data_IF_991370163319
#
_entry.id   IF_991370163319
#
_cell.length_a   1.000
_cell.length_b   1.000
_cell.length_c   1.000
_cell.angle_alpha   90.00
_cell.angle_beta   90.00
_cell.angle_gamma   90.00
#
_symmetry.space_group_name_H-M   'P 1'
#
loop_
_entity.id
_entity.type
_entity.pdbx_description
1 polymer ?
#
# COMPACT_ATOMS: atom_id res chain seq x y z
N UNK A 1 2.13 13.42 -16.11
CA UNK A 1 1.45 14.18 -15.56
C UNK A 1 0.62 13.89 -14.34
N UNK A 2 0.69 15.02 -13.23
CA UNK A 2 -0.53 15.31 -12.25
C UNK A 2 -2.44 15.54 -12.95
N UNK A 3 -2.89 14.73 -12.27
CA UNK A 3 -4.51 15.74 -12.43
C UNK A 3 -5.03 14.88 -13.92
N UNK A 4 -4.50 13.75 -14.31
CA UNK A 4 -4.61 13.36 -15.87
C UNK A 4 -5.16 12.26 -15.16
N UNK A 5 -6.74 12.06 -15.95
CA UNK A 5 -7.15 10.49 -15.80
C UNK A 5 -6.88 9.67 -17.13
N UNK A 6 -6.07 9.01 -17.02
CA UNK A 6 -6.34 7.86 -18.92
C UNK A 6 -8.01 6.65 -18.57
N UNK A 7 -8.38 6.96 -19.35
CA UNK A 7 -9.47 6.18 -20.15
C UNK A 7 -9.54 5.65 -21.33
N UNK A 8 -8.16 5.47 -22.10
CA UNK A 8 -8.29 4.15 -23.28
C UNK A 8 -6.80 4.41 -23.23
N UNK A 9 -6.19 3.01 -23.47
CA UNK A 9 -4.87 2.27 -24.35
C UNK A 9 -4.60 1.60 -25.04
N UNK A 10 -4.70 2.08 -26.45
CA UNK A 10 -4.28 0.66 -27.15
C UNK A 10 -3.11 0.98 -27.90
N UNK A 11 -2.69 -0.43 -28.63
CA UNK A 11 -1.64 -0.81 -29.59
C UNK A 11 -1.87 -0.50 -30.55
N UNK A 12 -1.03 0.69 -31.25
CA UNK A 12 -0.80 1.11 -32.60
C UNK A 12 0.26 0.36 -33.49
N UNK A 13 0.25 0.65 -34.58
CA UNK A 13 1.24 0.20 -35.45
C UNK A 13 2.82 0.36 -34.87
N UNK A 14 3.39 0.90 -34.60
CA UNK A 14 4.48 2.07 -34.34
C UNK A 14 4.91 2.22 -32.65
N UNK A 15 3.70 1.69 -31.86
CA UNK A 15 3.70 1.53 -30.47
C UNK A 15 2.56 1.67 -29.68
N UNK A 16 1.99 2.38 -29.00
CA UNK A 16 0.95 2.28 -28.14
C UNK A 16 0.24 4.19 -27.72
N UNK A 17 -0.65 3.82 -28.14
CA UNK A 17 -1.63 5.34 -28.05
C UNK A 17 -2.87 5.89 -26.61
N UNK A 18 -2.04 6.69 -25.85
CA UNK A 18 -2.98 6.53 -24.60
C UNK A 18 -3.36 8.03 -24.78
N UNK A 19 -5.05 7.61 -24.17
CA UNK A 19 -5.84 8.98 -24.35
C UNK A 19 -6.21 9.10 -22.65
N UNK A 20 -6.37 9.99 -22.39
CA UNK A 20 -6.40 10.86 -21.05
C UNK A 20 -7.19 12.07 -21.03
N UNK A 21 -8.25 12.51 -20.07
CA UNK A 21 -8.90 13.41 -19.32
C UNK A 21 -7.79 14.40 -18.68
N UNK A 22 -8.07 15.68 -18.68
CA UNK A 22 -7.26 16.90 -18.10
C UNK A 22 -8.10 18.02 -18.19
N UNK A 23 -8.28 18.72 -17.15
CA UNK A 23 -9.15 20.10 -17.20
C UNK A 23 -10.42 20.42 -17.75
N UNK A 24 -11.07 19.13 -18.37
CA UNK A 24 -12.14 19.22 -18.79
C UNK A 24 -11.85 18.59 -20.37
N UNK A 25 -10.53 18.23 -21.06
CA UNK A 25 -10.41 18.30 -22.24
C UNK A 25 -9.83 17.16 -22.23
N UNK A 26 -10.11 16.46 -23.68
CA UNK A 26 -9.35 15.18 -24.29
C UNK A 26 -8.28 15.35 -24.77
N UNK A 27 -7.22 14.75 -24.27
CA UNK A 27 -5.77 14.78 -24.87
C UNK A 27 -5.29 13.13 -24.94
N UNK A 28 -4.45 13.21 -26.15
CA UNK A 28 -3.74 11.90 -26.79
C UNK A 28 -2.21 12.14 -26.62
N UNK A 29 -1.50 10.72 -26.01
CA UNK A 29 0.09 10.84 -26.56
C UNK A 29 0.24 9.36 -26.87
N UNK A 30 1.26 9.40 -27.72
CA UNK A 30 1.36 8.08 -28.10
C UNK A 30 2.79 7.86 -27.77
N UNK A 31 3.86 6.33 -27.48
CA UNK A 31 4.82 5.97 -27.16
C UNK A 31 4.97 4.77 -27.59
N UNK A 32 6.36 4.33 -27.24
CA UNK A 32 6.44 3.17 -28.33
C UNK A 32 6.08 1.78 -26.65
N UNK A 33 5.97 2.15 -25.93
CA UNK A 33 5.36 1.37 -24.72
C UNK A 33 4.82 1.98 -23.51
N UNK A 34 3.82 1.08 -22.84
CA UNK A 34 3.26 1.72 -21.72
C UNK A 34 3.03 0.79 -20.54
N UNK A 35 3.22 1.61 -19.54
CA UNK A 35 3.36 0.62 -18.26
C UNK A 35 2.06 0.54 -17.52
N UNK A 36 1.09 -0.06 -17.52
CA UNK A 36 -0.41 0.26 -16.50
C UNK A 36 0.38 -0.82 -15.13
N UNK A 37 0.29 0.72 -14.51
CA UNK A 37 0.50 0.57 -12.87
C UNK A 37 -0.53 1.23 -12.14
N UNK A 38 -1.98 -0.04 -12.59
CA UNK A 38 -2.99 0.25 -12.18
C UNK A 38 -3.50 -1.60 -11.04
N UNK A 39 -4.75 -1.07 -10.44
CA UNK A 39 -5.35 -2.00 -9.95
C UNK A 39 -6.11 -2.89 -11.14
N UNK A 40 -5.80 -3.92 -11.45
CA UNK A 40 -5.80 -5.38 -12.36
C UNK A 40 -7.28 -5.05 -13.16
N UNK A 41 -8.75 -4.90 -12.09
CA UNK A 41 -9.76 -4.80 -12.53
C UNK A 41 -10.17 -3.76 -13.54
N UNK A 42 -9.38 -2.46 -13.50
CA UNK A 42 -9.64 -0.87 -14.44
C UNK A 42 -9.30 -1.48 -15.60
N UNK A 43 -7.77 -2.60 -15.83
CA UNK A 43 -7.20 -2.72 -16.93
C UNK A 43 -8.33 -2.84 -18.29
N UNK A 44 -9.05 -4.10 -17.98
CA UNK A 44 -10.29 -4.28 -19.23
C UNK A 44 -11.07 -2.85 -19.69
N UNK A 45 -11.14 -2.21 -18.60
CA UNK A 45 -12.25 -0.50 -19.30
C UNK A 45 -10.67 -0.11 -19.95
N UNK A 46 -9.87 0.41 -19.41
CA UNK A 46 -8.92 0.86 -20.36
C UNK A 46 -8.46 0.20 -21.55
N UNK A 47 -8.32 -0.88 -21.81
CA UNK A 47 -7.84 -1.87 -23.32
C UNK A 47 -8.71 -2.56 -23.45
N UNK A 48 -9.93 -2.10 -24.33
CA UNK A 48 -10.95 -2.79 -25.16
C UNK A 48 -10.58 -3.77 -25.71
N UNK A 49 -9.22 -3.47 -26.45
CA UNK A 49 -8.61 -4.54 -27.84
C UNK A 49 -7.96 -5.73 -26.67
N UNK A 50 -8.09 -6.13 -25.53
CA UNK A 50 -7.49 -7.15 -24.86
C UNK A 50 -8.65 -8.94 -25.29
N UNK A 51 -8.22 -9.57 -25.28
CA UNK A 51 -9.27 -10.94 -25.61
C UNK A 51 -10.20 -10.88 -24.56
N UNK A 52 -11.80 -11.28 -24.52
CA UNK A 52 -12.31 -12.03 -23.12
C UNK A 52 -12.07 -12.57 -22.09
N UNK A 53 -11.01 -13.71 -22.40
CA UNK A 53 -10.48 -14.16 -21.64
C UNK A 53 -9.38 -13.58 -20.73
N UNK A 54 -8.68 -13.05 -21.24
CA UNK A 54 -8.09 -11.55 -20.56
C UNK A 54 -8.50 -10.82 -19.76
N UNK A 55 -9.98 -10.31 -20.25
CA UNK A 55 -10.66 -9.83 -19.00
C UNK A 55 -11.15 -10.44 -18.28
N UNK A 56 -11.71 -11.56 -18.27
CA UNK A 56 -12.28 -12.44 -17.17
C UNK A 56 -11.10 -12.72 -16.27
N UNK A 57 -9.71 -13.34 -16.77
CA UNK A 57 -8.68 -13.09 -15.70
C UNK A 57 -8.25 -12.06 -14.81
N UNK A 58 -8.23 -10.70 -15.63
CA UNK A 58 -8.21 -9.87 -15.00
C UNK A 58 -9.14 -9.14 -13.36
N UNK A 59 -10.23 -9.75 -13.83
CA UNK A 59 -11.74 -9.35 -12.81
C UNK A 59 -11.53 -10.39 -12.38
N UNK A 60 -11.02 -11.43 -12.24
CA UNK A 60 -11.50 -12.73 -11.29
C UNK A 60 -10.06 -12.02 -9.77
N UNK A 61 -9.11 -11.60 -10.00
CA UNK A 61 -8.53 -11.14 -8.94
C UNK A 61 -8.89 -10.36 -8.10
N UNK A 62 -8.85 -11.04 -6.68
CA UNK A 62 -9.15 -10.06 -5.90
C UNK A 62 -7.91 -10.29 -5.02
N UNK A 63 -7.22 -8.94 -4.60
CA UNK A 63 -6.74 -8.29 -3.84
C UNK A 63 -6.63 -8.30 -1.97
N UNK A 64 -5.72 -8.99 -1.53
CA UNK A 64 -5.75 -9.10 0.07
C UNK A 64 -5.77 -7.97 0.20
N UNK A 65 -6.61 -7.22 1.20
CA UNK A 65 -6.31 -6.27 1.84
C UNK A 65 -5.19 -5.98 2.55
N UNK A 66 -4.37 -5.02 2.18
CA UNK A 66 -3.25 -4.73 2.93
C UNK A 66 -3.37 -3.46 3.98
N UNK A 67 -2.63 -2.93 4.82
CA UNK A 67 -2.28 -1.83 5.39
C UNK A 67 -1.42 -1.36 5.81
N UNK A 68 -0.17 -0.26 5.69
CA UNK A 68 0.48 0.25 5.68
C UNK A 68 0.73 1.78 6.46
N UNK A 69 1.22 1.18 7.75
CA UNK A 69 1.43 3.09 8.57
C UNK A 69 2.39 3.13 8.69
N UNK A 70 2.55 4.32 8.11
CA UNK A 70 4.56 4.77 8.45
C UNK A 70 4.05 6.39 9.66
N UNK A 71 4.75 5.68 10.49
CA UNK A 71 4.82 6.05 11.92
C UNK A 71 6.47 6.96 12.04
N UNK A 72 6.68 8.24 12.47
CA UNK A 72 7.59 8.95 12.26
C UNK A 72 8.08 9.33 13.83
N UNK A 73 8.99 8.46 14.26
CA UNK A 73 10.18 8.39 15.59
C UNK A 73 11.12 9.64 15.67
N UNK A 74 10.71 10.26 16.29
CA UNK A 74 11.99 11.09 16.42
C UNK A 74 13.93 10.65 16.80
N UNK A 75 14.10 9.80 17.02
CA UNK A 75 15.16 9.31 17.43
C UNK A 75 15.00 7.54 16.95
N UNK A 76 16.14 6.59 17.08
CA UNK A 76 16.34 5.06 16.84
C UNK A 76 16.77 4.89 18.52
N UNK A 77 17.01 5.75 19.34
CA UNK A 77 17.88 5.01 20.60
C UNK A 77 17.24 3.79 21.26
N UNK A 78 15.92 3.83 21.60
CA UNK A 78 14.95 2.74 21.61
C UNK A 78 15.39 1.41 21.30
N UNK A 79 15.33 1.48 19.82
CA UNK A 79 15.46 0.53 18.77
C UNK A 79 16.99 -0.36 19.20
N UNK A 80 17.97 1.10 18.98
CA UNK A 80 19.62 0.77 18.81
C UNK A 80 19.90 -0.29 20.18
N UNK A 81 19.23 0.29 21.94
CA UNK A 81 19.44 -0.60 22.83
C UNK A 81 18.77 -1.92 22.85
N UNK A 82 18.01 -2.31 21.58
CA UNK A 82 16.69 -3.42 21.52
C UNK A 82 17.87 -4.31 20.72
N UNK A 83 18.68 -3.76 19.94
CA UNK A 83 19.17 -4.22 18.76
C UNK A 83 18.20 -4.88 18.05
N UNK A 84 17.40 -4.41 17.37
CA UNK A 84 16.16 -4.67 16.67
C UNK A 84 15.90 -4.02 15.52
N UNK A 85 15.61 -4.45 14.22
CA UNK A 85 15.37 -3.41 13.23
C UNK A 85 13.83 -3.95 12.39
N UNK A 86 13.52 -4.84 13.24
CA UNK A 86 12.23 -5.86 12.61
C UNK A 86 11.78 -6.02 13.55
N UNK A 87 10.03 -6.34 14.05
CA UNK A 87 9.05 -7.34 14.90
C UNK A 87 7.99 -7.95 14.53
N UNK A 88 7.56 -9.10 14.83
CA UNK A 88 6.41 -10.32 14.10
C UNK A 88 5.32 -9.65 15.30
N UNK A 89 4.29 -9.25 15.07
CA UNK A 89 3.05 -9.09 16.59
C UNK A 89 2.40 -9.83 15.81
N UNK A 90 2.05 -11.43 16.56
CA UNK A 90 1.29 -12.54 16.04
C UNK A 90 -0.16 -11.27 16.79
N UNK A 91 -1.43 -12.05 15.83
CA UNK A 91 -2.52 -11.90 16.98
C UNK A 91 -3.22 -10.39 16.66
N UNK A 92 -1.77 -9.21 15.95
CA UNK A 92 -2.34 -7.77 16.05
C UNK A 92 -2.73 -7.54 14.43
N UNK A 93 -3.79 -6.13 14.64
CA UNK A 93 -4.10 -5.58 13.47
C UNK A 93 -2.87 -5.38 12.42
N UNK A 94 -1.56 -5.19 13.14
CA UNK A 94 -0.42 -4.84 12.03
C UNK A 94 0.30 -6.12 12.96
N UNK A 95 0.38 -7.19 12.21
CA UNK A 95 1.48 -8.12 12.31
C UNK A 95 2.95 -8.27 11.86
N UNK A 96 2.86 -6.88 11.70
CA UNK A 96 4.78 -6.95 11.51
C UNK A 96 5.41 -5.29 11.40
N UNK A 97 6.28 -4.67 12.39
CA UNK A 97 6.64 -3.64 12.44
C UNK A 97 8.25 -4.09 11.97
N UNK A 98 8.70 -2.96 10.75
CA UNK A 98 9.79 -3.10 10.94
C UNK A 98 10.99 -1.43 10.40
N UNK A 99 11.99 -0.94 11.00
CA UNK A 99 12.37 0.18 10.59
C UNK A 99 12.74 0.12 9.26
N UNK A 100 12.17 1.51 8.68
CA UNK A 100 12.66 1.60 7.47
C UNK A 100 13.79 2.63 7.12
N UNK A 101 15.15 2.33 6.53
CA UNK A 101 16.31 2.59 6.70
C UNK A 101 16.30 3.75 5.52
N UNK A 102 15.27 3.72 5.04
CA UNK A 102 15.28 4.98 3.77
C UNK A 102 15.81 4.61 2.32
N UNK A 103 15.79 5.46 1.28
CA UNK A 103 15.46 5.48 0.05
C UNK A 103 17.27 6.32 -0.29
N UNK A 104 18.05 5.42 -0.54
CA UNK A 104 19.45 5.73 -1.01
C UNK A 104 19.43 5.92 -2.73
N UNK A 105 18.54 7.01 -3.26
CA UNK A 105 18.80 7.46 -4.65
C UNK A 105 18.92 9.17 -5.07
N UNK A 106 19.31 8.51 -6.40
CA UNK A 106 19.79 10.07 -7.08
C UNK A 106 21.26 10.70 -5.49
N UNK A 107 21.45 10.08 -4.99
CA UNK A 107 22.59 11.02 -3.89
C UNK A 107 21.67 11.78 -2.86
N UNK A 108 20.29 11.33 -2.63
CA UNK A 108 19.54 11.20 -1.08
C UNK A 108 20.16 10.60 -0.22
N UNK A 109 20.47 11.15 0.96
CA UNK A 109 20.82 10.82 2.63
C UNK A 109 19.69 11.17 3.32
N UNK A 110 19.46 10.68 4.20
CA UNK A 110 18.77 11.10 5.20
C UNK A 110 19.23 11.26 5.87
N UNK A 111 19.33 12.94 6.57
CA UNK A 111 19.63 13.62 7.59
C UNK A 111 18.95 13.71 8.88
N UNK A 112 19.31 13.84 9.87
CA UNK A 112 19.06 13.65 11.43
C UNK A 112 18.61 12.48 11.86
N UNK A 113 18.73 12.25 12.96
CA UNK A 113 18.00 11.24 14.27
C UNK A 113 16.73 10.54 13.87
N UNK A 114 15.72 11.31 13.11
CA UNK A 114 14.25 10.66 13.03
C UNK A 114 14.17 9.81 12.28
N UNK A 115 13.50 8.41 12.78
CA UNK A 115 13.65 7.24 11.71
C UNK A 115 11.89 6.93 11.18
N UNK A 116 11.62 6.29 10.12
CA UNK A 116 10.15 5.97 9.85
C UNK A 116 10.39 4.13 10.44
N UNK A 117 9.38 3.90 10.94
CA UNK A 117 8.88 2.71 10.96
C UNK A 117 7.25 2.40 10.30
N UNK A 118 7.83 1.38 9.44
CA UNK A 118 6.72 0.46 8.91
C UNK A 118 5.97 -0.29 9.58
N UNK A 119 4.45 -0.23 9.84
CA UNK A 119 3.66 -1.28 10.45
C UNK A 119 2.54 -1.81 9.47
N UNK A 120 3.09 -3.17 8.89
CA UNK A 120 2.48 -3.90 7.91
C UNK A 120 1.42 -4.74 8.61
N UNK A 121 0.14 -4.53 8.40
CA UNK A 121 -0.89 -5.36 8.43
C UNK A 121 -2.13 -5.80 7.72
N UNK A 122 -2.59 -6.59 8.08
CA UNK A 122 -4.43 -6.90 7.11
C UNK A 122 -5.24 -7.43 8.13
N UNK A 123 -6.00 -7.25 8.22
CA UNK A 123 -7.49 -7.75 8.49
C UNK A 123 -7.87 -9.15 7.91
N UNK A 124 -7.44 -10.64 8.93
CA UNK A 124 -7.99 -11.82 8.51
C UNK A 124 -9.32 -12.12 8.22
N UNK A 125 -9.45 -13.05 7.79
CA UNK A 125 -10.72 -13.33 7.09
C UNK A 125 -11.45 -14.18 8.21
N UNK A 126 -12.63 -13.73 8.57
CA UNK A 126 -13.66 -15.01 9.44
C UNK A 126 -13.44 -16.28 8.84
N UNK A 127 -13.03 -17.75 9.75
CA UNK A 127 -12.72 -18.51 9.63
C UNK A 127 -13.94 -19.61 8.66
N UNK A 128 -14.82 -18.66 9.00
CA UNK A 128 -16.44 -19.42 8.42
C UNK A 128 -16.70 -19.22 6.85
N UNK A 129 -15.99 -18.31 7.08
CA UNK A 129 -16.43 -17.57 5.02
C UNK A 129 -16.22 -18.80 3.86
N UNK A 130 -17.23 -18.95 3.20
CA UNK A 130 -17.66 -19.69 2.01
C UNK A 130 -16.72 -19.64 0.78
N UNK A 131 -15.70 -18.74 0.45
CA UNK A 131 -14.96 -18.61 -0.18
C UNK A 131 -14.06 -17.79 -0.11
N UNK A 132 -12.65 -18.13 -0.64
CA UNK A 132 -11.69 -17.44 -0.04
C UNK A 132 -11.94 -15.70 -0.89
N UNK A 133 -12.54 -15.59 -1.97
CA UNK A 133 -12.91 -14.08 -2.62
C UNK A 133 -14.02 -13.30 -1.59
N UNK A 134 -14.73 -13.82 -0.98
CA UNK A 134 -16.28 -13.65 -0.27
C UNK A 134 -14.94 -12.63 1.28
N UNK A 135 -14.73 -13.83 1.77
CA UNK A 135 -13.25 -13.36 2.13
C UNK A 135 -12.63 -12.29 2.22
N UNK A 136 -12.09 -12.32 1.37
CA UNK A 136 -11.00 -11.05 1.13
C UNK A 136 -11.86 -9.67 1.29
N UNK A 137 -12.85 -9.88 0.37
CA UNK A 137 -13.96 -8.57 0.56
C UNK A 137 -14.51 -8.30 1.56
N UNK A 138 -14.52 -8.72 2.47
CA UNK A 138 -15.29 -8.67 4.42
C UNK A 138 -13.92 -8.10 5.18
N UNK A 139 -12.70 -8.98 4.67
CA UNK A 139 -11.43 -8.33 5.36
C UNK A 139 -11.23 -6.90 4.70
N UNK A 140 -11.89 -6.46 3.48
CA UNK A 140 -11.61 -5.20 3.33
C UNK A 140 -12.30 -4.37 3.74
N UNK A 141 -13.53 -4.76 3.76
CA UNK A 141 -14.51 -3.96 4.33
C UNK A 141 -14.08 -3.32 5.76
N UNK A 142 -13.93 -4.55 6.48
CA UNK A 142 -13.49 -4.20 8.07
C UNK A 142 -12.65 -2.87 8.03
N UNK A 143 -11.67 -3.48 6.71
CA UNK A 143 -10.35 -2.49 6.92
C UNK A 143 -10.67 -0.77 6.78
N UNK A 144 -11.80 -1.13 6.15
CA UNK A 144 -11.99 0.55 5.52
C UNK A 144 -12.85 1.27 6.38
N UNK A 145 -13.90 -0.35 7.60
CA UNK A 145 -14.38 0.63 8.99
C UNK A 145 -13.50 1.85 10.29
N UNK A 146 -12.44 0.91 9.34
CA UNK A 146 -11.63 1.44 11.10
C UNK A 146 -11.67 2.60 10.69
N UNK A 147 -11.22 3.89 11.78
CA UNK A 147 -11.11 5.13 12.06
C UNK A 147 -9.36 5.48 12.39
N UNK A 148 -8.79 6.62 11.81
CA UNK A 148 -7.51 7.07 12.09
C UNK A 148 -7.10 6.64 13.89
N UNK A 149 -7.98 7.11 14.34
CA UNK A 149 -7.66 6.54 16.06
C UNK A 149 -8.02 5.36 16.62
N UNK A 150 -8.21 4.30 15.62
CA UNK A 150 -8.62 2.95 15.95
C UNK A 150 -6.85 2.25 15.14
N UNK A 151 -6.08 2.95 14.06
CA UNK A 151 -4.60 2.71 14.20
C UNK A 151 -3.65 3.29 14.72
N UNK A 152 -4.47 4.73 15.45
CA UNK A 152 -3.54 5.10 16.56
C UNK A 152 -3.16 4.25 17.48
N UNK A 153 -4.29 4.02 18.33
CA UNK A 153 -4.49 2.93 19.35
C UNK A 153 -3.65 2.18 18.96
N UNK A 154 -3.72 1.40 17.80
CA UNK A 154 -2.90 0.21 18.07
C UNK A 154 -1.75 0.37 18.06
N UNK A 155 -1.35 1.27 16.82
CA UNK A 155 0.13 1.51 16.82
C UNK A 155 0.92 2.02 18.29
N UNK A 156 0.53 3.00 19.08
CA UNK A 156 0.88 3.04 20.49
C UNK A 156 0.94 2.15 21.13
N UNK A 157 -0.26 1.20 21.72
CA UNK A 157 0.11 -0.42 22.08
C UNK A 157 1.13 -1.25 21.79
N UNK A 158 1.63 -1.04 20.54
CA UNK A 158 2.42 -1.89 19.86
C UNK A 158 3.83 -1.04 20.40
N UNK A 159 4.21 -0.11 20.29
CA UNK A 159 4.89 0.86 20.84
C UNK A 159 5.54 1.10 22.33
N UNK A 160 4.34 1.19 22.78
CA UNK A 160 4.71 0.70 24.08
C UNK A 160 5.16 -0.04 24.93
N UNK A 161 4.31 -1.23 24.61
CA UNK A 161 4.86 -2.92 25.41
C UNK A 161 6.20 -2.97 24.43
N UNK A 162 6.75 -2.53 23.35
CA UNK A 162 8.43 -2.66 22.96
C UNK A 162 9.21 -1.65 23.73
N UNK A 163 8.77 -0.67 23.48
CA UNK A 163 9.97 0.57 23.66
C UNK A 163 9.94 0.94 25.11
N UNK A 164 8.79 1.30 25.54
CA UNK A 164 8.77 1.53 27.10
C UNK A 164 9.43 0.75 27.80
N UNK A 165 9.84 -0.65 28.14
CA UNK A 165 10.92 -1.36 29.00
C UNK A 165 12.27 -0.65 28.81
N UNK A 166 12.83 -0.11 27.70
CA UNK A 166 14.15 0.71 26.80
C UNK A 166 13.84 1.98 27.69
N UNK A 167 12.86 2.78 27.97
CA UNK A 167 13.08 4.11 28.66
C UNK A 167 12.57 4.97 27.50
N UNK A 168 11.65 4.54 26.01
CA UNK A 168 10.96 5.46 25.25
C UNK A 168 9.19 5.66 26.10
N UNK A 169 9.07 7.02 25.86
CA UNK A 169 7.68 7.27 26.23
C UNK A 169 6.32 7.91 24.64
N UNK A 170 5.72 6.78 24.96
CA UNK A 170 4.97 6.50 23.37
C UNK A 170 3.84 8.09 23.11
N UNK A 171 3.79 8.91 24.66
CA UNK A 171 3.34 9.62 25.04
C UNK A 171 3.98 11.06 24.30
N UNK A 172 4.91 10.94 24.09
CA UNK A 172 5.84 12.33 23.70
C UNK A 172 6.16 12.10 21.63
#
# INVERSE_FOLDING_TARGET
>A
RLNATVVNTENTETGVSVTYASSGKIHRVTAKHSVLACYHSIIPHLCPSLSETQKDALKYQVKMPLVLTNVLIRNRDALDKLGIDAVSCPGRLHGRLFLFQGIHTGGYESKGDAVSLVFWGSVSPPADAIDLRSQLRDSRQKLLELSLEDFEREVRSVLDELLSPVGFDVSE
#
